data_IF_163593819575
#
_entry.id   IF_163593819575
#
_cell.length_a   1.000
_cell.length_b   1.000
_cell.length_c   1.000
_cell.angle_alpha   90.00
_cell.angle_beta   90.00
_cell.angle_gamma   90.00
#
_symmetry.space_group_name_H-M   'P 1'
#
loop_
_entity.id
_entity.type
_entity.pdbx_description
1 polymer ?
#
# COMPACT_ATOMS: atom_id res chain seq x y z
N UNK A 1 -20.08 2.16 3.11
CA UNK A 1 -19.21 2.35 0.91
C UNK A 1 -21.01 2.35 0.32
N UNK A 2 -21.04 1.04 0.17
CA UNK A 2 -21.72 0.41 -0.52
C UNK A 2 -23.30 1.46 -0.64
N UNK A 3 -24.02 1.86 0.52
CA UNK A 3 -24.84 3.25 0.67
C UNK A 3 -25.01 4.42 0.45
N UNK A 4 -23.37 5.01 -0.52
CA UNK A 4 -23.27 6.27 -0.77
C UNK A 4 -23.61 6.03 -2.51
N UNK A 5 -23.99 7.16 -3.14
CA UNK A 5 -24.06 7.35 -4.54
C UNK A 5 -23.05 6.84 -5.02
N UNK A 6 -22.75 6.31 -6.26
CA UNK A 6 -21.63 5.93 -7.42
C UNK A 6 -20.68 6.91 -7.83
N UNK A 7 -21.62 8.43 -7.54
CA UNK A 7 -20.48 9.56 -7.99
C UNK A 7 -19.63 9.89 -6.86
N UNK A 8 -20.32 9.48 -5.57
CA UNK A 8 -19.12 9.73 -4.11
C UNK A 8 -18.13 8.30 -4.01
N UNK A 9 -18.83 6.82 -4.22
CA UNK A 9 -18.22 5.94 -4.63
C UNK A 9 -16.77 6.02 -5.33
N UNK A 10 -17.03 6.59 -6.54
CA UNK A 10 -16.01 6.73 -7.91
C UNK A 10 -14.64 8.15 -7.52
N UNK A 11 -15.38 8.83 -6.01
CA UNK A 11 -14.73 9.93 -6.24
C UNK A 11 -13.68 9.64 -4.98
N UNK A 12 -14.03 8.94 -4.26
CA UNK A 12 -13.50 8.63 -2.77
C UNK A 12 -12.48 7.61 -3.55
N UNK A 13 -12.54 6.29 -4.16
CA UNK A 13 -12.00 5.66 -4.51
C UNK A 13 -10.84 6.66 -5.94
N UNK A 14 -11.30 7.40 -6.23
CA UNK A 14 -9.98 8.01 -7.35
C UNK A 14 -9.24 8.72 -6.41
N UNK A 15 -9.45 9.23 -5.43
CA UNK A 15 -9.06 10.06 -4.49
C UNK A 15 -7.34 9.17 -3.57
N UNK A 16 -8.60 7.95 -3.05
CA UNK A 16 -7.55 7.35 -2.08
C UNK A 16 -6.70 6.24 -2.79
N UNK A 17 -7.01 5.33 -4.04
CA UNK A 17 -6.35 4.32 -4.54
C UNK A 17 -4.51 4.84 -4.54
N UNK A 18 -4.70 5.34 -4.45
CA UNK A 18 -2.98 5.55 -4.17
C UNK A 18 -2.33 5.18 -2.75
N UNK A 19 -2.51 5.69 -1.41
CA UNK A 19 -2.84 4.93 -0.74
C UNK A 19 -3.13 3.75 -0.51
N UNK A 20 -4.02 3.14 -0.98
CA UNK A 20 -4.75 2.00 -0.55
C UNK A 20 -4.04 1.20 -1.37
N UNK A 21 -3.20 1.66 -2.07
CA UNK A 21 -2.87 0.37 -3.00
C UNK A 21 -1.15 0.63 -2.22
N UNK A 22 -0.12 1.40 -1.88
CA UNK A 22 1.12 1.76 -1.07
C UNK A 22 0.84 1.22 0.61
N UNK A 23 -0.58 0.99 0.99
CA UNK A 23 -0.46 0.71 2.35
C UNK A 23 -0.88 -1.23 1.97
N UNK A 24 -1.42 -1.65 0.70
CA UNK A 24 -1.64 -3.03 0.77
C UNK A 24 0.03 -4.03 -0.10
N UNK A 25 0.81 -2.78 -0.47
CA UNK A 25 2.11 -3.67 -0.90
C UNK A 25 2.87 -3.44 0.00
N UNK A 26 3.04 -2.24 1.11
CA UNK A 26 3.44 -2.48 2.18
C UNK A 26 3.27 -3.50 3.32
N UNK A 27 1.97 -4.27 3.44
CA UNK A 27 1.71 -5.09 4.08
C UNK A 27 1.95 -6.39 3.65
N UNK A 28 1.75 -6.33 2.35
CA UNK A 28 1.76 -7.57 1.37
C UNK A 28 3.92 -8.13 1.40
N UNK A 29 4.51 -7.01 1.70
CA UNK A 29 5.73 -7.44 1.84
C UNK A 29 6.48 -7.34 2.52
N UNK A 30 5.57 -7.87 4.07
CA UNK A 30 6.03 -8.06 5.35
C UNK A 30 6.87 -9.53 5.63
N UNK A 31 6.92 -10.44 4.22
CA UNK A 31 7.46 -11.49 4.82
C UNK A 31 8.81 -11.48 3.68
N UNK A 32 8.79 -10.37 2.98
CA UNK A 32 10.55 -9.93 2.51
C UNK A 32 11.46 -8.95 3.09
N UNK A 33 12.51 -9.30 2.44
CA UNK A 33 13.58 -8.60 3.20
C UNK A 33 13.78 -8.01 1.58
N UNK A 34 13.75 -6.28 1.98
CA UNK A 34 14.38 -5.60 0.78
C UNK A 34 13.99 -5.54 -0.53
N UNK A 35 12.64 -6.35 -0.57
CA UNK A 35 11.46 -6.47 -1.72
C UNK A 35 10.55 -6.04 -1.76
N UNK A 36 9.73 -5.40 -3.06
CA UNK A 36 8.38 -5.29 -2.43
C UNK A 36 7.61 -6.42 -3.64
N UNK A 37 6.56 -7.05 -3.01
CA UNK A 37 5.36 -7.06 -3.32
C UNK A 37 4.47 -7.09 -4.14
N UNK A 38 4.26 -6.62 -5.33
CA UNK A 38 3.34 -5.72 -5.95
C UNK A 38 1.82 -6.89 -6.03
N UNK A 39 2.05 -8.00 -6.53
CA UNK A 39 0.97 -8.81 -7.18
C UNK A 39 1.58 -10.36 -6.96
N UNK A 40 1.29 -11.21 -6.63
CA UNK A 40 1.36 -12.97 -6.18
C UNK A 40 2.44 -13.63 -7.89
N UNK A 41 2.81 -12.70 -8.61
CA UNK A 41 3.70 -13.01 -9.65
C UNK A 41 4.81 -11.90 -9.65
N UNK A 42 4.48 -10.75 -9.11
CA UNK A 42 5.17 -9.51 -9.13
C UNK A 42 5.75 -8.89 -7.87
N UNK A 43 7.16 -8.95 -7.88
CA UNK A 43 8.43 -8.78 -7.13
C UNK A 43 9.23 -8.09 -7.55
N UNK A 44 9.40 -6.80 -7.05
CA UNK A 44 10.04 -5.58 -7.57
C UNK A 44 11.32 -5.67 -6.30
N UNK A 45 12.53 -5.74 -6.78
CA UNK A 45 13.92 -5.19 -5.65
C UNK A 45 14.19 -3.64 -6.39
N UNK A 46 15.30 -3.07 -5.61
CA UNK A 46 15.58 -1.77 -5.81
C UNK A 46 16.21 -1.73 -7.22
N UNK A 47 16.87 -2.47 -7.60
CA UNK A 47 16.99 -1.90 -9.16
C UNK A 47 16.21 -1.77 -10.50
N UNK A 48 15.49 -2.90 -10.27
CA UNK A 48 14.34 -2.90 -11.30
C UNK A 48 13.11 -2.06 -10.89
N UNK A 49 13.23 -1.45 -9.55
CA UNK A 49 12.48 -0.38 -9.32
C UNK A 49 13.47 1.18 -9.65
N UNK A 50 14.78 1.12 -9.26
CA UNK A 50 15.64 2.28 -10.33
C UNK A 50 15.34 2.08 -11.50
N UNK A 51 15.60 1.06 -12.57
CA UNK A 51 15.56 1.26 -13.94
C UNK A 51 13.94 1.47 -14.46
N UNK A 52 13.06 1.51 -13.65
CA UNK A 52 11.87 1.84 -13.88
C UNK A 52 11.52 3.66 -13.31
N UNK A 53 12.30 3.82 -12.47
CA UNK A 53 12.51 5.07 -12.42
C UNK A 53 11.96 5.43 -10.98
N UNK A 54 11.57 4.51 -10.46
CA UNK A 54 10.73 4.56 -8.85
C UNK A 54 11.56 4.16 -8.16
N UNK A 55 12.49 3.91 -7.78
CA UNK A 55 13.70 4.08 -6.90
C UNK A 55 13.24 4.41 -5.19
N UNK A 56 12.93 6.02 -5.54
CA UNK A 56 12.36 7.18 -4.51
C UNK A 56 11.35 6.68 -4.03
N UNK A 57 10.26 5.82 -4.56
CA UNK A 57 9.10 5.76 -4.51
C UNK A 57 9.18 4.32 -3.24
N UNK A 58 10.33 3.36 -3.92
CA UNK A 58 10.35 2.02 -3.14
C UNK A 58 11.10 1.73 -2.22
N UNK A 59 12.12 2.82 -1.97
CA UNK A 59 12.67 3.29 -0.30
C UNK A 59 11.69 3.52 0.11
N UNK A 60 10.78 4.63 0.31
CA UNK A 60 9.33 5.15 0.91
C UNK A 60 8.68 4.17 1.72
N UNK A 61 8.33 3.00 0.34
CA UNK A 61 7.53 1.71 0.69
C UNK A 61 8.05 1.14 1.61
N UNK A 62 9.81 0.60 1.47
CA UNK A 62 10.62 -0.15 2.29
C UNK A 62 10.42 0.45 3.75
N UNK A 63 10.61 1.82 3.92
CA UNK A 63 10.54 2.55 4.83
C UNK A 63 8.96 1.79 5.76
N UNK A 64 8.02 2.01 5.12
CA UNK A 64 6.81 1.75 5.65
C UNK A 64 6.90 0.51 6.22
N UNK A 65 7.32 -0.41 5.29
CA UNK A 65 6.96 -2.14 5.76
C UNK A 65 8.06 -2.39 7.05
N UNK A 66 9.16 -1.70 7.12
CA UNK A 66 9.78 -1.79 8.23
C UNK A 66 9.17 -1.48 9.38
N UNK A 67 8.39 -0.41 9.18
CA UNK A 67 7.75 0.61 10.32
C UNK A 67 6.99 -0.71 10.69
N UNK A 68 6.02 -1.43 10.17
CA UNK A 68 5.08 -2.54 10.22
C UNK A 68 5.26 -3.62 10.88
N UNK A 69 6.21 -3.96 10.46
CA UNK A 69 7.19 -5.30 10.98
C UNK A 69 7.60 -4.72 12.54
N UNK A 70 8.17 -3.46 12.61
CA UNK A 70 8.46 -3.14 14.70
C UNK A 70 7.09 -2.95 14.64
N UNK A 71 5.98 -2.52 14.47
CA UNK A 71 4.61 -2.15 14.92
C UNK A 71 3.98 -4.13 15.47
N UNK A 72 4.62 -4.96 14.58
CA UNK A 72 3.83 -6.05 14.06
C UNK A 72 2.35 -6.38 14.04
N UNK A 73 2.49 -5.17 12.66
CA UNK A 73 0.88 -4.95 12.41
C UNK A 73 -0.24 -6.15 11.93
N UNK A 74 -1.24 -6.53 12.57
CA UNK A 74 -1.71 -7.27 12.16
C UNK A 74 -3.04 -7.42 11.18
N UNK A 75 -3.40 -7.49 10.70
CA UNK A 75 -4.49 -7.79 9.34
C UNK A 75 -5.65 -6.98 9.81
N UNK A 76 -6.39 -6.84 11.03
CA UNK A 76 -7.54 -6.29 11.50
C UNK A 76 -6.82 -4.67 11.63
N UNK A 77 -5.67 -4.61 12.05
CA UNK A 77 -4.84 -3.04 11.71
C UNK A 77 -4.90 -2.64 10.72
N UNK A 78 -4.53 -3.33 9.36
CA UNK A 78 -4.16 -2.86 8.26
C UNK A 78 -5.52 -2.60 7.66
N UNK A 79 -6.73 -3.60 7.87
CA UNK A 79 -8.03 -3.10 7.15
C UNK A 79 -8.54 -1.85 7.88
N UNK A 80 -8.31 -1.90 8.98
CA UNK A 80 -8.74 -0.34 9.58
C UNK A 80 -8.22 0.60 8.87
N UNK A 81 -6.89 0.86 8.63
CA UNK A 81 -6.17 1.58 7.81
C UNK A 81 -6.53 1.91 6.71
N UNK A 82 -6.85 0.68 5.91
CA UNK A 82 -7.49 0.92 4.51
C UNK A 82 -9.07 1.67 4.61
N UNK A 83 -9.29 1.17 5.55
CA UNK A 83 -10.80 2.15 5.70
C UNK A 83 -10.35 3.96 6.41
N UNK A 84 -10.06 3.92 6.76
CA UNK A 84 -9.18 5.39 7.23
C UNK A 84 -9.07 6.18 6.08
N UNK A 85 -7.84 5.62 5.72
CA UNK A 85 -7.61 6.23 4.05
C UNK A 85 -8.82 6.63 2.99
N UNK A 86 -9.87 5.33 2.81
CA UNK A 86 -10.62 5.71 1.99
C UNK A 86 -12.10 6.90 2.44
N UNK A 87 -11.94 6.81 4.11
CA UNK A 87 -13.43 7.97 4.81
C UNK A 87 -12.32 9.28 4.45
N UNK A 88 -10.67 9.60 4.66
CA UNK A 88 -10.23 10.59 5.04
C UNK A 88 -10.54 11.52 3.49
N UNK A 89 -10.43 11.11 2.34
CA UNK A 89 -10.39 11.66 0.93
C UNK A 89 -11.54 11.98 0.15
#
# INVERSE_FOLDING_TARGET
FSSLCLSDQMSLLQSAWMEILILRVAFRSLPCEDRLVFADDYIMDAEQAKSAGLLELHKAILQLVRRYRSMRLEREEFVTLKAIALANS
#
